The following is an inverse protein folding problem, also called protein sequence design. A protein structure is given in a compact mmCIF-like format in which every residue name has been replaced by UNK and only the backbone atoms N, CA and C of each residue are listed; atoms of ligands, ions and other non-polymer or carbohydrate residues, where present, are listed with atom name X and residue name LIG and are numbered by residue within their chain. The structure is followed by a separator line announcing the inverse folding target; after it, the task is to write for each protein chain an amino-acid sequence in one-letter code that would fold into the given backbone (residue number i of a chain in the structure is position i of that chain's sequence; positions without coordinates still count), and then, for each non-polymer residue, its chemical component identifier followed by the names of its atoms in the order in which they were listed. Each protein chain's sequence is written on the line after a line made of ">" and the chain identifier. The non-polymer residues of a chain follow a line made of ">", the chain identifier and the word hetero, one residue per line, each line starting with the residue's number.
data_IF_249200509966
#
_entry.id   IF_249200509966
#
_cell.length_a   1.000
_cell.length_b   1.000
_cell.length_c   1.000
_cell.angle_alpha   90.00
_cell.angle_beta   90.00
_cell.angle_gamma   90.00
#
_symmetry.space_group_name_H-M   'P 1'
#
loop_
_entity.id
_entity.type
_entity.pdbx_description
1 polymer ?
#
# COMPACT_ATOMS: atom_id res chain seq x y z
N UNK A 1 19.50 37.02 3.08
CA UNK A 1 19.80 38.39 2.11
C UNK A 1 21.30 38.62 2.18
N UNK A 2 21.63 39.68 1.40
CA UNK A 2 22.85 40.05 1.10
C UNK A 2 22.94 41.66 1.33
N UNK A 3 24.07 41.74 2.08
CA UNK A 3 23.97 43.33 2.17
C UNK A 3 25.59 43.79 1.62
N UNK A 4 25.05 45.00 1.07
CA UNK A 4 26.57 45.57 0.51
C UNK A 4 26.83 46.76 1.10
N UNK A 5 27.83 46.91 1.52
CA UNK A 5 28.80 48.16 2.01
C UNK A 5 29.51 48.93 1.21
N UNK A 6 29.95 50.09 1.57
CA UNK A 6 31.10 50.55 0.55
C UNK A 6 32.07 50.62 1.82
N UNK A 7 33.28 51.30 1.62
CA UNK A 7 34.58 51.69 2.18
C UNK A 7 34.36 52.24 3.88
N UNK A 8 33.20 53.13 3.47
CA UNK A 8 33.45 53.94 4.72
C UNK A 8 31.97 52.87 5.71
N UNK A 9 31.48 51.70 5.24
CA UNK A 9 30.56 50.97 5.91
C UNK A 9 29.33 51.59 5.72
N UNK A 10 29.05 52.31 4.61
CA UNK A 10 27.62 53.13 3.90
C UNK A 10 27.02 51.96 3.35
N UNK A 11 25.66 51.74 3.29
CA UNK A 11 24.70 51.03 2.39
C UNK A 11 25.03 51.51 0.93
N UNK A 12 25.36 50.36 0.27
CA UNK A 12 25.39 50.89 -1.53
C UNK A 12 24.00 50.88 -1.88
N UNK A 13 23.16 51.39 -2.36
CA UNK A 13 21.57 51.17 -3.20
C UNK A 13 22.03 50.68 -4.73
N UNK A 14 21.19 49.95 -5.13
CA UNK A 14 21.07 49.65 -6.32
C UNK A 14 22.49 48.89 -7.26
N UNK A 15 23.04 48.35 -6.34
CA UNK A 15 23.77 47.22 -6.77
C UNK A 15 23.65 46.32 -7.26
N UNK A 16 24.09 45.71 -8.12
CA UNK A 16 23.83 44.44 -8.52
C UNK A 16 24.53 43.25 -8.06
N UNK A 17 23.79 42.19 -7.27
CA UNK A 17 24.13 40.92 -6.87
C UNK A 17 23.67 39.85 -7.43
N UNK A 18 24.56 39.02 -7.35
CA UNK A 18 24.44 37.75 -8.23
C UNK A 18 24.82 36.65 -6.72
N UNK A 19 23.67 36.18 -6.04
CA UNK A 19 23.44 34.89 -5.18
C UNK A 19 23.57 33.40 -5.88
N UNK A 20 24.17 32.77 -5.29
CA UNK A 20 24.98 31.31 -6.03
C UNK A 20 24.59 30.53 -5.03
N UNK A 21 24.03 29.04 -4.97
CA UNK A 21 24.04 27.91 -4.44
C UNK A 21 25.34 26.98 -5.17
N UNK A 22 26.53 27.43 -4.71
CA UNK A 22 27.42 27.15 -5.17
C UNK A 22 27.90 25.48 -4.66
N UNK A 23 27.43 24.52 -3.86
CA UNK A 23 27.57 23.40 -3.25
C UNK A 23 26.19 22.84 -2.97
N UNK A 24 25.82 21.77 -3.13
CA UNK A 24 25.06 20.84 -1.81
C UNK A 24 23.96 20.44 -3.41
N UNK A 25 22.58 20.07 -2.86
CA UNK A 25 21.59 19.57 -3.34
C UNK A 25 20.79 20.60 -4.28
N UNK A 26 20.95 21.66 -4.19
CA UNK A 26 20.12 22.92 -5.29
C UNK A 26 21.78 23.45 -5.89
N UNK A 27 23.03 22.59 -6.10
CA UNK A 27 23.60 23.52 -6.81
C UNK A 27 23.66 23.91 -7.94
N UNK A 28 23.99 25.14 -8.38
CA UNK A 28 23.72 25.99 -9.79
C UNK A 28 22.42 26.62 -9.74
N UNK A 29 21.46 26.53 -8.42
CA UNK A 29 20.39 27.59 -8.06
C UNK A 29 21.20 29.14 -8.10
N UNK A 30 20.67 29.90 -8.76
CA UNK A 30 20.90 31.27 -8.44
C UNK A 30 19.62 32.57 -8.46
N UNK A 31 20.15 33.61 -7.78
CA UNK A 31 19.27 34.79 -8.30
C UNK A 31 20.12 36.31 -8.55
N UNK A 32 19.60 37.16 -9.21
CA UNK A 32 19.77 38.06 -9.50
C UNK A 32 19.24 39.36 -9.13
N UNK A 33 19.99 40.54 -7.91
CA UNK A 33 18.86 41.66 -8.01
C UNK A 33 19.51 42.73 -7.73
N UNK A 34 18.90 44.00 -7.08
CA UNK A 34 19.66 45.10 -6.74
C UNK A 34 19.49 45.45 -5.26
N UNK A 35 20.11 46.05 -4.97
CA UNK A 35 20.09 46.12 -3.45
C UNK A 35 19.35 47.41 -3.10
N UNK A 36 18.92 47.62 -2.16
CA UNK A 36 17.60 49.07 -1.63
C UNK A 36 18.15 50.12 -1.15
N UNK A 37 17.41 50.65 -0.72
CA UNK A 37 17.61 51.82 0.29
C UNK A 37 18.86 51.75 1.86
N UNK A 38 19.00 50.21 1.93
CA UNK A 38 19.17 50.28 3.36
C UNK A 38 20.80 48.56 2.73
N UNK A 39 21.15 48.90 1.53
CA UNK A 39 22.34 48.07 0.65
C UNK A 39 21.98 47.01 0.85
N UNK A 40 20.84 46.00 1.01
CA UNK A 40 19.74 44.62 1.22
C UNK A 40 19.26 44.52 0.00
N UNK A 41 19.50 43.09 -0.33
CA UNK A 41 18.90 42.72 -1.55
C UNK A 41 18.51 41.23 -0.91
N UNK A 42 17.34 40.79 -0.41
CA UNK A 42 16.31 40.10 -0.20
C UNK A 42 15.88 38.84 -1.16
N UNK A 43 16.53 37.33 -0.91
CA UNK A 43 16.02 36.40 -1.89
C UNK A 43 15.36 34.95 -1.10
N UNK A 44 14.79 34.42 -1.98
CA UNK A 44 14.01 32.61 -1.15
C UNK A 44 14.18 32.20 -2.38
N UNK A 45 14.67 30.89 -1.75
CA UNK A 45 14.69 29.62 -2.94
C UNK A 45 14.24 28.26 -1.54
N UNK A 46 13.74 27.25 -2.78
CA UNK A 46 13.02 26.45 -2.48
C UNK A 46 14.21 25.02 -2.29
N UNK A 47 14.51 24.46 -1.48
CA UNK A 47 14.83 23.15 -1.65
C UNK A 47 14.51 21.86 -2.76
N UNK A 48 14.67 22.09 -3.78
CA UNK A 48 13.91 20.67 -4.85
C UNK A 48 14.78 19.69 -4.99
N UNK A 49 16.30 19.94 -4.74
CA UNK A 49 17.59 18.72 -4.31
C UNK A 49 17.51 17.52 -3.91
N UNK A 50 16.53 17.43 -2.77
CA UNK A 50 15.93 17.10 -1.84
C UNK A 50 17.11 17.06 -0.23
N UNK A 51 17.31 15.99 0.28
CA UNK A 51 17.80 16.32 1.54
C UNK A 51 19.98 16.74 1.70
N UNK A 52 20.33 17.23 2.50
CA UNK A 52 21.79 17.94 2.28
C UNK A 52 21.58 19.20 2.71
N UNK A 53 23.30 19.80 2.58
CA UNK A 53 23.57 21.28 2.86
C UNK A 53 23.88 21.95 1.34
N UNK A 54 23.20 23.08 1.70
CA UNK A 54 23.65 24.03 0.38
C UNK A 54 24.69 24.61 1.10
N UNK A 55 25.92 25.14 0.36
CA UNK A 55 26.45 26.10 0.28
C UNK A 55 26.09 27.78 -0.75
N UNK A 56 25.96 29.08 -0.17
CA UNK A 56 25.15 29.99 -0.92
C UNK A 56 27.07 30.86 -0.56
N UNK A 57 26.78 31.64 -1.96
CA UNK A 57 27.66 32.85 -2.31
C UNK A 57 27.10 33.87 -2.55
N UNK A 58 27.45 35.57 -2.22
CA UNK A 58 26.94 36.17 -3.11
C UNK A 58 28.34 36.73 -3.79
N UNK A 59 28.11 37.33 -5.54
CA UNK A 59 29.42 37.86 -5.62
C UNK A 59 28.16 39.42 -6.59
N UNK A 60 29.46 39.98 -5.88
CA UNK A 60 29.67 41.42 -7.15
C UNK A 60 30.57 42.42 -7.45
N UNK A 61 30.32 42.91 -9.00
CA UNK A 61 31.24 43.93 -9.55
C UNK A 61 31.16 45.43 -8.70
N UNK A 62 31.95 45.64 -8.12
CA UNK A 62 32.36 46.82 -7.69
C UNK A 62 32.48 48.35 -8.22
N UNK A 63 32.78 49.27 -7.84
CA UNK A 63 32.40 50.41 -8.81
C UNK A 63 33.67 50.91 -9.33
N UNK A 64 35.11 50.01 -9.15
CA UNK A 64 36.19 49.94 -9.64
C UNK A 64 36.30 49.09 -10.95
N UNK A 65 35.39 48.50 -10.99
CA UNK A 65 34.86 47.14 -12.00
C UNK A 65 35.78 45.84 -11.68
N UNK A 66 36.21 45.62 -10.29
CA UNK A 66 36.19 44.61 -9.62
C UNK A 66 35.35 43.20 -9.11
N UNK A 67 35.65 42.25 -9.73
CA UNK A 67 34.40 41.70 -8.45
C UNK A 67 34.82 41.06 -7.56
N UNK A 68 33.87 41.08 -6.40
CA UNK A 68 33.85 41.00 -5.38
C UNK A 68 33.14 39.83 -5.14
N UNK A 69 33.61 38.70 -4.16
CA UNK A 69 32.82 37.79 -3.56
C UNK A 69 32.63 37.74 -2.21
N UNK A 70 31.14 37.50 -1.20
CA UNK A 70 31.22 37.75 -0.03
C UNK A 70 31.69 35.99 0.34
N UNK A 71 31.56 35.94 2.10
CA UNK A 71 31.45 34.89 2.93
C UNK A 71 30.44 34.03 2.43
N UNK A 72 30.85 32.40 2.66
CA UNK A 72 29.54 31.46 2.59
C UNK A 72 28.45 31.34 3.27
N UNK A 73 27.34 31.00 3.09
CA UNK A 73 26.47 30.67 4.40
C UNK A 73 25.63 28.90 3.86
N UNK A 74 25.06 28.75 5.23
CA UNK A 74 24.78 27.14 4.30
C UNK A 74 23.69 27.37 4.88
N UNK A 75 22.74 25.89 4.25
CA UNK A 75 21.16 25.74 4.66
C UNK A 75 21.36 24.37 4.36
N UNK A 76 21.02 23.80 5.86
CA UNK A 76 20.82 21.73 5.61
C UNK A 76 19.07 22.05 5.43
N UNK A 77 18.84 21.07 4.44
CA UNK A 77 17.69 20.36 3.99
C UNK A 77 17.92 19.11 5.02
N UNK A 78 16.70 18.69 5.91
CA UNK A 78 16.41 17.43 6.51
C UNK A 78 15.61 16.47 5.28
N UNK A 79 15.76 15.88 5.37
CA UNK A 79 14.71 14.77 5.00
C UNK A 79 13.22 15.07 5.54
N UNK A 80 12.45 14.64 4.86
CA UNK A 80 10.68 14.59 5.71
C UNK A 80 10.61 13.08 6.19
N UNK A 81 10.19 13.21 7.49
CA UNK A 81 10.52 11.71 8.66
C UNK A 81 9.00 10.79 7.62
N UNK A 82 10.09 10.17 6.94
CA UNK A 82 8.83 8.68 6.33
C UNK A 82 8.39 8.19 7.40
N UNK A 83 6.90 8.04 7.65
CA UNK A 83 6.75 7.34 8.98
C UNK A 83 6.86 6.08 8.96
N UNK A 84 7.41 5.35 9.85
CA UNK A 84 7.76 3.68 9.40
C UNK A 84 6.23 2.93 9.22
N UNK A 85 6.39 2.29 8.30
CA UNK A 85 5.55 1.56 7.45
C UNK A 85 5.06 0.39 8.21
N UNK A 86 3.43 0.56 8.92
CA UNK A 86 3.12 -1.06 9.28
C UNK A 86 2.47 -1.90 7.93
N UNK A 87 2.11 -3.06 8.59
CA UNK A 87 2.12 -4.02 7.47
C UNK A 87 0.39 -4.62 8.10
N UNK A 88 -0.23 -5.15 7.17
CA UNK A 88 -1.54 -5.88 7.66
C UNK A 88 -1.43 -7.43 6.86
N UNK A 89 -1.91 -8.43 7.35
CA UNK A 89 -2.22 -9.42 6.30
C UNK A 89 -3.32 -10.45 7.19
N UNK A 90 -3.95 -10.60 5.64
CA UNK A 90 -5.12 -11.81 6.15
C UNK A 90 -4.95 -13.29 6.52
N UNK A 91 -5.51 -14.01 6.87
CA UNK A 91 -5.56 -15.41 6.78
C UNK A 91 -6.62 -15.48 7.78
N UNK A 92 -7.05 -17.09 7.03
CA UNK A 92 -6.50 -18.25 5.57
C UNK A 92 -6.89 -17.45 4.48
N UNK A 93 -5.74 -17.75 3.90
CA UNK A 93 -5.97 -16.66 2.45
C UNK A 93 -6.46 -17.92 1.63
N UNK A 94 -6.71 -18.61 1.75
CA UNK A 94 -8.08 -19.21 0.84
C UNK A 94 -9.09 -20.36 1.94
N UNK A 95 -9.78 -20.55 1.41
CA UNK A 95 -11.11 -21.37 2.28
C UNK A 95 -11.95 -22.06 1.08
N UNK A 96 -12.18 -22.82 1.38
CA UNK A 96 -14.16 -23.38 1.02
C UNK A 96 -14.56 -23.44 1.96
N UNK A 97 -15.78 -23.52 1.57
CA UNK A 97 -17.16 -23.47 2.65
C UNK A 97 -18.45 -23.86 1.82
N UNK A 98 -19.37 -24.55 2.17
CA UNK A 98 -21.22 -24.88 1.92
C UNK A 98 -21.92 -23.43 1.72
N UNK A 99 -22.45 -22.99 1.32
CA UNK A 99 -23.54 -22.01 1.29
C UNK A 99 -24.37 -22.01 2.37
N UNK A 100 -24.58 -20.62 3.15
CA UNK A 100 -25.15 -20.79 4.57
C UNK A 100 -24.42 -20.77 5.60
N UNK A 101 -22.72 -21.30 5.50
CA UNK A 101 -22.10 -21.13 6.60
C UNK A 101 -20.96 -20.21 6.95
N UNK A 102 -20.69 -19.83 8.19
CA UNK A 102 -19.96 -19.00 8.54
C UNK A 102 -18.50 -19.23 8.21
N UNK A 103 -17.61 -18.17 7.80
CA UNK A 103 -16.50 -18.09 7.26
C UNK A 103 -16.00 -16.82 8.21
N UNK A 104 -14.72 -17.18 8.96
CA UNK A 104 -13.83 -16.47 9.56
C UNK A 104 -12.84 -16.49 8.83
N UNK A 105 -11.87 -15.21 8.99
CA UNK A 105 -10.77 -14.12 8.43
C UNK A 105 -9.87 -13.68 9.46
N UNK A 106 -9.02 -13.62 9.77
CA UNK A 106 -8.14 -12.57 10.89
C UNK A 106 -7.19 -12.06 10.46
N UNK A 107 -7.04 -10.89 10.55
CA UNK A 107 -6.22 -9.54 10.44
C UNK A 107 -5.18 -9.70 11.11
N UNK A 108 -4.38 -9.77 11.38
CA UNK A 108 -3.54 -9.46 11.64
C UNK A 108 -1.90 -7.71 10.93
N UNK A 109 -1.79 -7.37 12.41
CA UNK A 109 -1.06 -5.92 11.92
C UNK A 109 0.38 -6.07 12.75
N UNK A 110 1.05 -5.57 12.39
CA UNK A 110 2.78 -5.27 12.53
C UNK A 110 3.14 -4.12 11.92
N UNK A 111 4.35 -3.56 13.21
CA UNK A 111 4.72 -2.07 13.31
C UNK A 111 6.06 -2.70 12.24
N UNK A 112 6.97 -1.45 11.84
CA UNK A 112 8.00 -1.85 10.90
C UNK A 112 9.15 -2.46 11.48
N UNK A 113 8.91 -2.60 12.67
CA UNK A 113 9.82 -3.82 13.22
C UNK A 113 9.51 -5.11 13.47
N UNK A 114 8.19 -5.61 13.38
CA UNK A 114 7.71 -6.86 12.94
C UNK A 114 7.24 -6.95 14.63
N UNK A 115 6.45 -5.66 15.42
CA UNK A 115 5.71 -5.95 16.15
C UNK A 115 4.53 -6.12 16.40
N UNK A 116 3.45 -6.66 17.12
CA UNK A 116 2.13 -6.26 16.94
C UNK A 116 1.54 -5.31 17.34
N UNK A 117 0.97 -4.79 17.15
CA UNK A 117 0.13 -3.18 17.03
C UNK A 117 -1.76 -3.39 17.70
N UNK A 118 -1.30 -2.70 19.07
CA UNK A 118 -2.30 -3.07 19.67
C UNK A 118 -3.68 -1.87 19.21
N UNK A 119 -4.84 -2.04 19.17
CA UNK A 119 -5.90 -0.81 19.11
C UNK A 119 -6.07 -0.27 17.44
N UNK A 120 -5.46 -0.80 16.77
CA UNK A 120 -5.56 -0.72 15.20
C UNK A 120 -6.94 -0.64 14.76
N UNK A 121 -7.74 0.05 13.98
CA UNK A 121 -8.75 -0.26 13.55
C UNK A 121 -8.68 -0.73 11.78
N UNK A 122 -9.13 -1.83 11.87
CA UNK A 122 -9.17 -2.80 10.64
C UNK A 122 -10.63 -2.58 9.89
N UNK A 123 -10.45 -2.23 8.58
CA UNK A 123 -12.00 -2.39 8.02
C UNK A 123 -11.71 -4.08 6.88
N UNK A 124 -12.44 -4.90 6.86
CA UNK A 124 -12.34 -5.67 6.04
C UNK A 124 -13.96 -5.66 4.98
N UNK A 125 -13.23 -5.77 3.32
CA UNK A 125 -14.79 -5.79 3.08
C UNK A 125 -14.50 -7.13 1.72
N UNK A 126 -15.55 -7.58 1.57
CA UNK A 126 -15.42 -8.51 0.17
C UNK A 126 -15.62 -7.85 -0.80
N UNK A 127 -14.81 -7.59 -1.52
CA UNK A 127 -14.62 -6.82 -2.70
C UNK A 127 -15.09 -7.28 -3.95
N UNK A 128 -15.36 -8.82 -3.98
CA UNK A 128 -15.95 -9.08 -5.43
C UNK A 128 -17.16 -10.45 -4.80
N UNK A 129 -17.36 -11.04 -5.10
CA UNK A 129 -18.37 -12.50 -5.13
C UNK A 129 -19.64 -12.44 -5.07
N UNK A 130 -19.98 -13.83 -4.51
CA UNK A 130 -21.88 -13.44 -4.29
C UNK A 130 -21.74 -12.39 -3.24
N UNK A 131 -20.60 -12.33 -2.12
CA UNK A 131 -21.46 -11.68 -1.29
C UNK A 131 -20.74 -10.25 -1.30
N UNK A 132 -20.48 -9.51 -2.52
CA UNK A 132 -19.68 -8.32 -2.32
C UNK A 132 -20.25 -7.32 -1.77
N UNK A 133 -19.91 -6.49 -1.42
CA UNK A 133 -19.99 -5.33 -0.83
C UNK A 133 -20.43 -5.36 0.74
N UNK A 134 -20.10 -6.49 1.35
CA UNK A 134 -20.28 -6.91 2.78
C UNK A 134 -19.01 -6.34 3.57
N UNK A 135 -18.71 -5.74 4.84
CA UNK A 135 -18.11 -5.29 5.08
C UNK A 135 -18.01 -4.94 6.90
N UNK A 136 -17.10 -5.35 7.38
CA UNK A 136 -16.70 -5.21 8.96
C UNK A 136 -15.35 -4.81 9.62
N UNK A 137 -15.49 -3.73 10.50
CA UNK A 137 -14.19 -3.25 11.33
C UNK A 137 -14.53 -3.96 12.65
N UNK A 138 -12.97 -3.54 13.08
CA UNK A 138 -12.67 -4.05 14.26
C UNK A 138 -11.49 -3.44 15.20
N UNK A 139 -10.84 -3.42 16.01
CA UNK A 139 -10.02 -3.35 16.61
C UNK A 139 -9.23 -4.27 16.92
N UNK A 140 -7.97 -4.44 16.42
CA UNK A 140 -6.98 -5.39 17.14
C UNK A 140 -6.45 -5.32 18.79
N UNK A 141 -6.11 -6.70 18.75
CA UNK A 141 -5.95 -7.37 20.42
C UNK A 141 -4.79 -7.22 20.58
N UNK A 142 -4.02 -7.32 21.82
CA UNK A 142 -2.88 -7.17 22.45
C UNK A 142 -2.08 -8.13 21.37
N UNK A 143 -2.31 -9.06 21.12
CA UNK A 143 -1.48 -9.84 19.86
C UNK A 143 -1.18 -9.24 18.52
N UNK A 144 -1.93 -7.94 18.17
CA UNK A 144 -1.99 -7.18 16.84
C UNK A 144 -2.97 -8.07 15.79
N UNK A 145 -3.83 -8.38 16.31
CA UNK A 145 -4.70 -9.55 15.72
C UNK A 145 -6.07 -9.55 15.76
N UNK A 146 -6.69 -9.26 14.86
CA UNK A 146 -8.15 -9.02 14.75
C UNK A 146 -9.26 -10.09 14.02
N UNK A 147 -10.25 -10.66 14.42
CA UNK A 147 -10.75 -11.90 13.76
C UNK A 147 -12.40 -11.03 13.14
N UNK A 148 -12.75 -11.78 12.06
CA UNK A 148 -14.26 -11.15 11.56
C UNK A 148 -14.69 -12.81 10.83
N UNK A 149 -16.17 -12.52 11.70
CA UNK A 149 -16.69 -13.56 10.73
C UNK A 149 -18.53 -13.25 9.79
N UNK A 150 -18.35 -13.61 8.86
CA UNK A 150 -19.55 -13.51 7.85
C UNK A 150 -19.96 -14.77 7.39
N UNK A 151 -21.64 -14.35 7.26
CA UNK A 151 -21.99 -16.10 6.75
C UNK A 151 -22.38 -15.85 5.11
N UNK A 152 -21.68 -16.97 4.59
CA UNK A 152 -22.10 -17.15 2.72
C UNK A 152 -23.03 -16.91 2.29
N UNK A 153 -24.06 -16.51 2.27
CA UNK A 153 -25.69 -15.95 1.67
C UNK A 153 -26.02 -15.17 0.54
N UNK A 154 -24.90 -15.30 0.16
CA UNK A 154 -24.82 -14.61 -1.43
C UNK A 154 -25.22 -15.42 -2.51
N UNK A 155 -24.97 -16.71 -2.17
CA UNK A 155 -25.01 -18.04 -2.78
C UNK A 155 -23.50 -18.52 -3.39
N UNK A 156 -23.50 -19.36 -4.45
CA UNK A 156 -22.74 -20.12 -4.89
C UNK A 156 -21.50 -19.67 -5.57
N UNK A 157 -20.02 -19.20 -5.11
CA UNK A 157 -19.42 -18.73 -5.87
C UNK A 157 -18.02 -18.62 -5.26
N UNK A 158 -16.95 -17.70 -6.03
CA UNK A 158 -15.57 -17.22 -5.22
C UNK A 158 -16.09 -15.90 -4.81
N UNK A 159 -15.58 -15.65 -3.29
CA UNK A 159 -15.40 -14.49 -2.24
C UNK A 159 -14.06 -14.07 -2.18
N UNK A 160 -13.75 -12.66 -2.94
CA UNK A 160 -12.52 -11.78 -2.79
C UNK A 160 -12.45 -10.97 -1.63
N UNK A 161 -11.48 -11.02 -0.42
CA UNK A 161 -11.62 -10.59 0.93
C UNK A 161 -10.32 -9.19 1.12
N UNK A 162 -10.30 -7.94 1.15
CA UNK A 162 -9.35 -7.50 1.47
C UNK A 162 -9.53 -6.39 2.46
N UNK A 163 -8.48 -6.31 3.45
CA UNK A 163 -8.34 -5.52 4.64
C UNK A 163 -7.65 -4.00 3.85
N UNK A 164 -8.34 -3.13 4.76
CA UNK A 164 -7.67 -1.93 5.15
C UNK A 164 -7.59 -1.63 6.23
N UNK A 165 -6.72 -0.23 6.67
CA UNK A 165 -6.22 0.62 7.74
C UNK A 165 -5.69 1.57 7.64
N UNK A 166 -5.60 2.66 8.07
CA UNK A 166 -4.58 4.20 8.14
C UNK A 166 -3.80 3.55 9.16
N UNK A 167 -2.64 3.47 8.72
CA UNK A 167 -1.34 3.20 9.52
C UNK A 167 -0.61 4.35 10.13
N UNK A 168 0.52 3.83 11.14
CA UNK A 168 0.97 4.96 12.08
C UNK A 168 1.38 6.11 11.31
N UNK A 169 1.60 6.14 9.58
CA UNK A 169 2.02 7.47 8.76
C UNK A 169 0.62 8.55 8.38
N UNK A 170 -0.76 8.10 8.41
CA UNK A 170 -1.74 8.49 8.03
C UNK A 170 -2.13 8.18 6.73
N UNK A 171 -1.30 6.87 6.39
CA UNK A 171 -1.22 6.75 4.71
C UNK A 171 -2.78 5.19 5.02
N UNK A 172 -3.07 5.33 3.75
CA UNK A 172 -4.12 3.94 3.76
C UNK A 172 -3.13 2.35 3.42
N UNK A 173 -2.99 1.57 4.07
CA UNK A 173 -2.51 0.28 3.86
C UNK A 173 -3.45 -1.01 4.09
N UNK A 174 -3.34 -1.68 2.54
CA UNK A 174 -4.49 -2.65 1.97
C UNK A 174 -3.08 -3.95 2.88
N UNK A 175 -3.84 -4.98 2.72
CA UNK A 175 -3.51 -6.45 2.88
C UNK A 175 -3.55 -7.15 1.45
N UNK A 176 -3.20 -8.48 1.89
CA UNK A 176 -3.06 -9.69 0.68
C UNK A 176 -4.03 -9.63 0.34
N UNK A 177 -4.53 -10.01 -0.74
CA UNK A 177 -5.89 -10.96 -0.96
C UNK A 177 -6.35 -12.24 -0.54
N UNK A 178 -7.58 -12.30 0.12
CA UNK A 178 -8.45 -13.54 1.18
C UNK A 178 -9.37 -14.23 0.14
N UNK A 179 -9.14 -15.15 -0.33
CA UNK A 179 -10.36 -16.09 -0.96
C UNK A 179 -10.98 -17.33 -0.35
N UNK A 180 -12.40 -16.95 -0.80
CA UNK A 180 -13.17 -18.31 0.10
C UNK A 180 -14.28 -18.66 -1.31
N UNK A 181 -14.48 -19.72 -1.31
CA UNK A 181 -15.55 -20.80 -2.43
C UNK A 181 -16.48 -21.31 -1.45
N UNK A 182 -17.55 -21.23 -2.02
CA UNK A 182 -18.86 -21.18 -1.80
C UNK A 182 -19.32 -22.06 -2.60
N UNK A 183 -19.76 -23.62 -2.22
CA UNK A 183 -20.70 -24.52 -3.13
C UNK A 183 -21.85 -24.99 -1.94
N UNK A 184 -22.73 -25.65 -2.66
CA UNK A 184 -24.01 -26.54 -2.01
C UNK A 184 -23.01 -27.75 -2.06
N UNK A 185 -23.50 -28.87 -1.09
CA UNK A 185 -23.27 -30.10 -1.00
C UNK A 185 -23.85 -30.83 -2.14
N UNK A 186 -23.08 -31.88 -2.36
CA UNK A 186 -23.95 -32.56 -3.89
C UNK A 186 -24.98 -33.55 -2.52
N UNK A 187 -26.57 -33.59 -3.60
CA UNK A 187 -27.69 -34.04 -2.83
C UNK A 187 -27.30 -35.66 -3.13
N UNK A 188 -27.50 -36.23 -1.99
CA UNK A 188 -27.07 -37.79 -1.64
C UNK A 188 -27.72 -38.65 -2.63
N UNK A 189 -27.33 -39.69 -3.23
CA UNK A 189 -27.58 -39.98 -4.25
C UNK A 189 -28.73 -41.09 -3.56
N UNK A 190 -29.99 -41.34 -3.99
CA UNK A 190 -30.73 -42.35 -3.35
C UNK A 190 -30.34 -43.55 -3.18
N UNK A 191 -29.98 -44.45 -2.68
CA UNK A 191 -29.57 -45.66 -2.67
C UNK A 191 -31.03 -46.51 -2.96
N UNK A 192 -30.81 -47.15 -4.46
CA UNK A 192 -31.73 -47.92 -4.92
C UNK A 192 -31.80 -48.79 -3.79
N UNK A 193 -32.60 -49.44 -3.06
CA UNK A 193 -33.20 -50.44 -2.32
C UNK A 193 -33.05 -51.68 -2.81
N UNK A 194 -31.69 -52.14 -2.95
CA UNK A 194 -31.21 -53.47 -3.88
C UNK A 194 -32.52 -54.19 -3.66
N UNK A 195 -32.79 -54.39 -4.73
CA UNK A 195 -33.91 -55.33 -5.86
C UNK A 195 -33.02 -56.60 -5.44
N UNK A 196 -33.26 -57.37 -3.72
CA UNK A 196 -32.92 -58.78 -3.54
C UNK A 196 -33.69 -59.22 -4.45
N UNK A 197 -33.39 -60.04 -5.58
CA UNK A 197 -33.61 -60.83 -6.78
C UNK A 197 -33.32 -62.09 -6.11
N UNK A 198 -34.76 -62.76 -5.95
CA UNK A 198 -34.73 -64.24 -5.23
C UNK A 198 -33.96 -65.32 -6.23
N UNK A 199 -32.06 -65.45 -6.32
CA UNK A 199 -32.07 -66.32 -7.26
C UNK A 199 -32.61 -67.54 -6.16
N UNK A 200 -33.90 -67.63 -6.86
CA UNK A 200 -34.30 -69.44 -6.62
C UNK A 200 -35.31 -69.91 -8.10
N UNK A 201 -35.07 -70.88 -8.53
CA UNK A 201 -36.27 -71.65 -9.54
C UNK A 201 -36.23 -71.38 -10.83
N UNK A 202 -35.33 -71.42 -11.89
CA UNK A 202 -35.61 -72.64 -13.23
C UNK A 202 -34.06 -72.71 -13.82
N UNK A 203 -34.07 -73.86 -13.76
CA UNK A 203 -33.27 -75.44 -14.52
C UNK A 203 -34.12 -75.76 -15.38
N UNK A 204 -34.08 -75.98 -16.62
CA UNK A 204 -34.07 -77.26 -17.62
C UNK A 204 -33.53 -76.52 -18.85
N UNK A 205 -32.84 -77.89 -19.80
CA UNK A 205 -33.01 -78.11 -20.97
C UNK A 205 -32.32 -77.17 -21.76
N UNK A 206 -31.13 -77.47 -22.21
CA UNK A 206 -30.41 -77.47 -23.58
C UNK A 206 -29.44 -78.02 -23.85
N UNK A 207 -29.46 -79.77 -23.54
CA UNK A 207 -27.79 -80.48 -24.44
C UNK A 207 -28.48 -80.99 -25.27
N UNK A 208 -28.35 -80.90 -26.58
CA UNK A 208 -28.22 -81.85 -27.56
C UNK A 208 -28.41 -81.61 -29.09
N UNK A 209 -27.43 -81.61 -29.48
CA UNK A 209 -27.58 -81.58 -31.28
C UNK A 209 -27.54 -80.52 -32.05
N UNK A 210 -26.37 -80.14 -32.98
CA UNK A 210 -26.09 -80.07 -34.41
C UNK A 210 -27.56 -80.77 -35.01
N UNK A 211 -27.42 -80.27 -36.54
CA UNK A 211 -28.29 -79.86 -37.66
C UNK A 211 -29.53 -79.91 -37.78
N UNK A 212 -30.02 -79.10 -38.96
CA UNK A 212 -29.80 -79.35 -40.38
C UNK A 212 -30.02 -77.91 -40.78
N UNK A 213 -28.81 -76.96 -41.69
CA UNK A 213 -29.51 -76.84 -43.14
C UNK A 213 -30.67 -76.76 -43.61
N UNK A 214 -30.37 -75.40 -44.58
CA UNK A 214 -31.07 -75.09 -45.70
C UNK A 214 -32.60 -74.66 -45.81
N UNK A 215 -33.11 -73.82 -46.03
CA UNK A 215 -33.24 -73.16 -47.10
C UNK A 215 -33.12 -71.62 -47.58
#
# INVERSE_FOLDING_TARGET
>A
HALVLDGNQNPVTGRLVHIAVTAGPNAGWFADGVTDGSGLFAFSYTGAGGPGTDVIMASMTDAGGVARTSNTVSVLWTETPVPPQESIVLYPATAARNVGQQHTVTAMVLDAAGSPVFGREVRINVTAGPNAGDAVTGMTGASGTVAFTYTGDGGTGRDTLQAAMIGAGGTTVTSNTAIVDWSIPPTPVPEFPGIGIPVALLGLLAIVCRSMRRH
#
